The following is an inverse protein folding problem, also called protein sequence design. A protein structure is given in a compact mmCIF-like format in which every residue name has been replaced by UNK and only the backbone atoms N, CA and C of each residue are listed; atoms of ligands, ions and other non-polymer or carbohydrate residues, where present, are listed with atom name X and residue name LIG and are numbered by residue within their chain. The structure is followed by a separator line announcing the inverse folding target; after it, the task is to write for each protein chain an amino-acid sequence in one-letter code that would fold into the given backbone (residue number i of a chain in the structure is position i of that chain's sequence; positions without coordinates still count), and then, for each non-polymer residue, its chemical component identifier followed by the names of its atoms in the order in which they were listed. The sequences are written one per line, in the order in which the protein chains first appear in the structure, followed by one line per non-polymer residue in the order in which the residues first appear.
data_IF_494313737742
#
_entry.id   IF_494313737742
#
_cell.length_a   1.000
_cell.length_b   1.000
_cell.length_c   1.000
_cell.angle_alpha   90.00
_cell.angle_beta   90.00
_cell.angle_gamma   90.00
#
_symmetry.space_group_name_H-M   'P 1'
#
loop_
_entity.id
_entity.type
_entity.pdbx_description
1 polymer ?
#
# COMPACT_ATOMS: atom_id res chain seq x y z
N UNK A 1 -27.44 -0.10 50.66
CA UNK A 1 -26.99 1.35 50.73
C UNK A 1 -25.66 1.04 49.80
N UNK A 2 -26.05 1.25 48.55
CA UNK A 2 -24.73 0.95 47.74
C UNK A 2 -25.30 1.81 46.51
N UNK A 3 -26.43 2.93 46.16
CA UNK A 3 -25.90 3.46 44.85
C UNK A 3 -25.73 4.52 44.76
N UNK A 4 -24.19 5.00 45.52
CA UNK A 4 -23.41 5.39 45.61
C UNK A 4 -21.98 4.64 44.41
N UNK A 5 -21.99 3.81 44.52
CA UNK A 5 -20.93 3.21 43.85
C UNK A 5 -21.06 2.74 42.26
N UNK A 6 -22.53 3.49 41.71
CA UNK A 6 -22.35 3.37 40.38
C UNK A 6 -22.39 4.66 39.73
N UNK A 7 -22.31 5.56 40.66
CA UNK A 7 -22.98 7.34 40.27
C UNK A 7 -21.46 7.86 39.58
N UNK A 8 -20.58 7.13 39.69
CA UNK A 8 -18.89 7.18 38.83
C UNK A 8 -18.17 6.57 38.04
N UNK A 9 -18.93 5.57 37.03
CA UNK A 9 -18.92 4.60 35.82
C UNK A 9 -19.10 6.30 34.92
N UNK A 10 -18.11 7.03 34.87
CA UNK A 10 -18.25 7.79 33.47
C UNK A 10 -18.55 6.59 32.62
N UNK A 11 -19.82 7.16 31.83
CA UNK A 11 -20.35 6.86 30.31
C UNK A 11 -18.97 6.61 29.62
N UNK A 12 -19.12 5.43 29.07
CA UNK A 12 -18.47 4.97 28.45
C UNK A 12 -18.02 6.09 27.01
N UNK A 13 -17.30 6.45 27.10
CA UNK A 13 -16.81 7.58 26.05
C UNK A 13 -16.42 7.16 24.44
N UNK A 14 -17.84 8.12 23.81
CA UNK A 14 -17.60 7.53 22.39
C UNK A 14 -16.26 7.43 21.84
N UNK A 15 -16.11 6.53 21.15
CA UNK A 15 -14.62 6.22 20.23
C UNK A 15 -14.81 7.15 19.26
N UNK A 16 -14.09 8.18 19.73
CA UNK A 16 -14.41 9.42 18.85
C UNK A 16 -12.56 9.39 17.82
N UNK A 17 -12.76 9.73 16.50
CA UNK A 17 -11.37 10.21 15.95
C UNK A 17 -10.97 11.40 16.34
N UNK A 18 -9.56 11.10 17.19
CA UNK A 18 -8.93 12.67 17.48
C UNK A 18 -8.37 12.87 16.07
N UNK A 19 -7.87 14.28 16.16
CA UNK A 19 -7.39 15.18 14.84
C UNK A 19 -6.23 14.49 14.57
N UNK A 20 -5.64 14.14 14.96
CA UNK A 20 -3.88 13.60 14.99
C UNK A 20 -4.65 12.42 14.00
N UNK A 21 -5.38 11.49 14.49
CA UNK A 21 -6.07 10.17 13.75
C UNK A 21 -5.92 10.43 12.30
N UNK A 22 -7.37 11.61 12.44
CA UNK A 22 -7.90 11.97 11.12
C UNK A 22 -6.93 12.70 10.22
N UNK A 23 -5.37 13.36 10.71
CA UNK A 23 -4.43 13.61 9.67
C UNK A 23 -3.67 12.76 9.08
N UNK A 24 -3.64 11.49 9.88
CA UNK A 24 -3.19 9.88 9.52
C UNK A 24 -3.81 9.56 7.84
N UNK A 25 -5.49 9.10 8.30
CA UNK A 25 -6.45 9.01 7.32
C UNK A 25 -5.94 10.32 6.83
N UNK A 26 -6.16 11.05 6.18
CA UNK A 26 -5.88 12.22 5.48
C UNK A 26 -5.01 11.77 4.56
N UNK A 27 -4.02 11.72 5.09
CA UNK A 27 -2.12 11.08 4.15
C UNK A 27 -2.61 10.23 3.58
N UNK A 28 -2.67 8.39 4.38
CA UNK A 28 -3.74 7.26 3.58
C UNK A 28 -4.19 7.41 2.24
N UNK A 29 -4.94 8.83 2.47
CA UNK A 29 -6.48 8.74 1.37
C UNK A 29 -5.55 9.08 0.10
N UNK A 30 -4.78 10.50 0.41
CA UNK A 30 -4.10 10.49 -0.37
C UNK A 30 -3.26 9.98 -1.25
N UNK A 31 -2.14 8.79 -0.77
CA UNK A 31 -1.46 7.58 -1.28
C UNK A 31 -2.46 6.46 -1.58
N UNK A 32 -3.39 6.50 -1.49
CA UNK A 32 -4.74 5.45 -2.14
C UNK A 32 -4.90 6.07 -3.62
N UNK A 33 -5.04 7.57 -2.96
CA UNK A 33 -5.89 7.60 -4.38
C UNK A 33 -4.43 7.51 -5.64
N UNK A 34 -3.22 8.19 -5.32
CA UNK A 34 -2.12 7.96 -5.96
C UNK A 34 -2.19 6.57 -6.74
N UNK A 35 -1.92 5.53 -5.86
CA UNK A 35 -1.93 4.37 -5.89
C UNK A 35 -2.64 3.84 -7.10
N UNK A 36 -3.99 4.11 -6.83
CA UNK A 36 -5.30 3.60 -7.98
C UNK A 36 -5.30 4.12 -8.94
N UNK A 37 -4.28 5.73 -9.22
CA UNK A 37 -4.22 6.66 -10.43
C UNK A 37 -3.18 5.49 -11.48
N UNK A 38 -2.03 5.06 -10.90
CA UNK A 38 -1.09 3.95 -11.19
C UNK A 38 -1.74 2.92 -11.40
N UNK A 39 -2.56 2.50 -11.33
CA UNK A 39 -3.44 0.92 -11.14
C UNK A 39 -3.91 1.23 -12.82
N UNK A 40 -4.69 1.96 -12.45
CA UNK A 40 -5.78 2.72 -13.49
C UNK A 40 -4.50 2.70 -15.31
N UNK A 41 -3.42 3.54 -14.99
CA UNK A 41 -2.81 3.53 -15.95
C UNK A 41 -2.19 1.90 -16.15
N UNK A 42 -1.99 0.97 -15.68
CA UNK A 42 -1.26 -0.32 -15.93
C UNK A 42 -2.12 -0.96 -16.63
N UNK A 43 -3.89 -0.91 -16.29
CA UNK A 43 -4.51 -2.02 -16.64
C UNK A 43 -4.48 -1.42 -18.08
N UNK A 44 -4.39 0.13 -18.37
CA UNK A 44 -4.71 0.45 -19.72
C UNK A 44 -3.72 0.05 -20.42
N UNK A 45 -2.00 0.03 -20.13
CA UNK A 45 -1.28 -0.28 -21.16
C UNK A 45 -1.55 -1.87 -21.26
N UNK A 46 -2.22 -2.82 -19.64
CA UNK A 46 -2.33 -4.41 -20.51
C UNK A 46 -3.36 -4.86 -20.92
N UNK A 47 -4.47 -3.80 -21.30
CA UNK A 47 -5.41 -4.53 -22.39
C UNK A 47 -4.96 -3.53 -23.73
N UNK A 48 -4.05 -2.57 -23.80
CA UNK A 48 -3.35 -2.20 -25.19
C UNK A 48 -2.43 -3.53 -25.39
N UNK A 49 -1.44 -3.72 -24.75
CA UNK A 49 -0.63 -4.69 -25.14
C UNK A 49 -1.06 -6.12 -24.96
N UNK A 50 -2.29 -6.46 -24.85
CA UNK A 50 -2.92 -7.69 -24.80
C UNK A 50 -3.48 -7.67 -26.42
N UNK A 51 -4.19 -6.34 -26.79
CA UNK A 51 -4.79 -6.48 -28.09
C UNK A 51 -3.77 -6.77 -29.61
N UNK A 52 -2.58 -6.56 -29.25
CA UNK A 52 -1.49 -6.39 -29.82
C UNK A 52 -0.20 -7.86 -29.53
N UNK A 53 -0.58 -8.96 -28.20
CA UNK A 53 0.26 -9.41 -27.99
C UNK A 53 0.05 -11.29 -28.18
N UNK A 54 -0.27 -11.40 -29.90
CA UNK A 54 -0.71 -12.58 -30.65
C UNK A 54 0.85 -13.32 -30.28
N UNK A 55 1.79 -12.55 -30.49
CA UNK A 55 3.21 -12.93 -30.63
C UNK A 55 4.48 -12.97 -29.52
N UNK A 56 3.52 -12.10 -28.48
CA UNK A 56 4.95 -11.71 -27.30
C UNK A 56 4.28 -12.59 -25.79
N UNK A 57 3.52 -13.60 -25.63
CA UNK A 57 3.10 -13.83 -24.49
C UNK A 57 3.99 -15.10 -24.08
N UNK A 58 5.01 -15.73 -24.89
CA UNK A 58 5.89 -16.53 -24.52
C UNK A 58 7.09 -15.69 -23.84
N UNK A 59 7.22 -14.59 -23.96
CA UNK A 59 8.52 -13.70 -23.44
C UNK A 59 8.09 -13.13 -21.76
N UNK A 60 6.65 -12.99 -21.58
CA UNK A 60 6.04 -12.52 -20.18
C UNK A 60 5.99 -13.67 -19.13
N UNK A 61 6.23 -14.89 -18.75
CA UNK A 61 6.39 -15.48 -17.65
C UNK A 61 7.03 -14.62 -16.90
N UNK A 62 6.04 -15.11 -15.84
CA UNK A 62 6.78 -13.65 -14.59
C UNK A 62 7.86 -14.52 -13.93
N UNK A 63 9.06 -14.74 -14.12
CA UNK A 63 9.97 -15.21 -13.37
C UNK A 63 10.14 -15.01 -12.20
N UNK A 64 9.83 -13.62 -11.61
CA UNK A 64 10.04 -13.29 -10.62
C UNK A 64 9.65 -13.00 -9.15
N UNK A 65 9.34 -14.77 -9.00
CA UNK A 65 9.65 -14.88 -7.27
C UNK A 65 9.99 -14.52 -6.35
N UNK A 66 11.60 -14.28 -7.27
CA UNK A 66 12.99 -13.80 -6.47
C UNK A 66 13.50 -12.26 -5.99
N UNK A 67 12.45 -11.14 -7.04
CA UNK A 67 12.26 -9.59 -6.36
C UNK A 67 11.66 -9.48 -5.12
N UNK A 68 10.16 -10.24 -5.16
CA UNK A 68 9.60 -9.77 -3.58
C UNK A 68 9.76 -10.42 -1.95
N UNK A 69 11.14 -10.71 -2.02
CA UNK A 69 11.60 -11.22 -0.72
C UNK A 69 12.10 -9.75 0.25
N UNK A 70 12.77 -8.91 -0.46
CA UNK A 70 13.28 -8.01 -0.30
C UNK A 70 12.11 -6.61 0.34
N UNK A 71 11.35 -6.23 -0.81
CA UNK A 71 10.35 -5.29 -0.31
C UNK A 71 9.52 -6.00 0.59
N UNK A 72 9.26 -7.45 0.49
CA UNK A 72 8.23 -7.43 1.61
C UNK A 72 8.42 -7.50 3.36
N UNK A 73 10.07 -7.91 3.31
CA UNK A 73 9.91 -7.15 5.12
C UNK A 73 9.20 -5.50 5.85
N UNK A 74 9.45 -5.02 4.76
CA UNK A 74 9.17 -3.55 5.57
C UNK A 74 7.58 -3.51 5.01
N UNK A 75 6.93 -4.02 3.98
CA UNK A 75 5.46 -4.53 4.24
C UNK A 75 4.84 -5.05 5.12
N UNK A 76 5.37 -6.28 5.69
CA UNK A 76 4.81 -7.18 6.64
C UNK A 76 5.07 -6.33 7.68
N UNK A 77 5.98 -5.74 8.01
CA UNK A 77 6.53 -5.18 9.73
C UNK A 77 5.65 -4.22 9.84
N UNK A 78 5.15 -2.81 8.89
CA UNK A 78 4.60 -2.24 9.02
C UNK A 78 2.77 -2.38 9.46
N UNK A 79 2.65 -3.56 8.63
CA UNK A 79 0.77 -4.79 8.33
C UNK A 79 0.98 -4.74 9.75
N UNK A 80 2.16 -5.75 10.31
CA UNK A 80 1.99 -6.38 11.48
C UNK A 80 1.96 -5.21 13.05
N UNK A 81 2.45 -4.26 12.84
CA UNK A 81 2.65 -3.33 13.79
C UNK A 81 1.14 -2.44 14.03
N UNK A 82 0.86 -2.54 12.91
CA UNK A 82 -0.16 -2.06 12.47
C UNK A 82 -1.71 -2.55 13.01
N UNK A 83 -1.67 -3.89 12.95
CA UNK A 83 -3.10 -4.73 13.13
C UNK A 83 -2.65 -5.24 14.71
N UNK A 84 -0.80 -4.89 15.31
CA UNK A 84 -1.72 -5.30 16.64
C UNK A 84 -1.67 -4.22 17.02
N UNK A 85 -1.51 -2.70 17.22
CA UNK A 85 -1.42 -1.77 17.64
C UNK A 85 -3.42 -1.22 17.49
N UNK A 86 -3.93 -1.71 16.55
CA UNK A 86 -5.13 -1.54 16.31
C UNK A 86 -6.41 -2.14 17.06
N UNK A 87 -5.96 -3.37 17.16
CA UNK A 87 -6.90 -4.64 18.46
C UNK A 87 -6.32 -4.05 19.30
N UNK A 88 -5.43 -3.78 19.96
CA UNK A 88 -4.85 -3.12 21.26
C UNK A 88 -5.82 -1.99 21.69
N UNK A 89 -5.44 -0.64 20.22
CA UNK A 89 -6.51 0.10 21.05
C UNK A 89 -8.12 -0.05 21.09
N UNK A 90 -8.43 -0.62 19.88
CA UNK A 90 -10.37 -1.05 19.64
C UNK A 90 -10.84 -1.69 21.34
N UNK A 91 -9.67 -2.49 21.67
CA UNK A 91 -9.95 -3.54 23.00
C UNK A 91 -9.93 -2.56 24.22
N UNK A 92 -8.70 -1.77 24.19
CA UNK A 92 -8.34 -1.13 25.96
C UNK A 92 -9.01 0.70 25.24
N UNK A 93 -9.83 0.84 24.80
CA UNK A 93 -10.04 2.24 24.37
C UNK A 93 -8.98 3.51 24.19
N UNK A 94 -7.99 2.59 24.05
CA UNK A 94 -6.60 3.42 23.97
C UNK A 94 -6.13 4.51 22.52
N UNK A 95 -6.63 6.15 22.89
CA UNK A 95 -6.54 6.59 21.43
C UNK A 95 -5.17 7.03 20.91
N UNK A 96 -4.16 6.63 22.13
CA UNK A 96 -2.54 6.94 21.66
C UNK A 96 -1.89 5.82 20.73
N UNK A 97 -2.23 4.29 21.33
CA UNK A 97 -2.56 3.12 20.53
C UNK A 97 -3.45 3.38 19.11
N UNK A 98 -4.36 4.30 19.41
CA UNK A 98 -5.01 4.08 17.78
C UNK A 98 -4.17 5.30 16.92
N UNK A 99 -3.81 6.12 17.42
CA UNK A 99 -2.82 7.12 16.88
C UNK A 99 -1.75 5.82 15.73
N UNK A 100 -0.88 5.65 16.81
CA UNK A 100 0.14 4.70 16.54
C UNK A 100 -0.23 3.81 15.64
N UNK A 101 -1.46 3.11 15.71
CA UNK A 101 -1.77 2.33 14.74
C UNK A 101 -2.06 2.99 13.17
N UNK A 102 -2.67 4.16 13.26
CA UNK A 102 -2.62 4.80 11.50
C UNK A 102 -1.19 5.28 10.99
N UNK A 103 -0.44 5.54 12.17
CA UNK A 103 0.77 6.40 11.49
C UNK A 103 1.91 4.76 11.48
N UNK A 104 1.30 4.12 11.31
CA UNK A 104 2.21 2.56 10.75
C UNK A 104 1.34 2.19 9.62
N UNK A 105 -0.13 2.06 9.49
CA UNK A 105 -0.72 2.23 8.33
C UNK A 105 -0.71 3.65 7.40
N UNK A 106 -0.06 4.30 7.52
CA UNK A 106 0.31 5.53 6.97
C UNK A 106 1.73 5.08 6.27
N UNK A 107 2.66 4.77 7.36
CA UNK A 107 4.14 4.48 6.49
C UNK A 107 3.89 2.85 5.62
N UNK A 108 3.08 2.10 5.84
CA UNK A 108 2.73 1.39 5.23
C UNK A 108 2.60 1.36 3.20
N UNK A 109 1.07 2.74 3.14
CA UNK A 109 1.04 2.81 1.91
C UNK A 109 2.09 3.90 1.38
N UNK A 110 2.95 5.10 2.21
CA UNK A 110 3.91 5.42 1.87
C UNK A 110 5.23 4.20 1.14
N UNK A 111 5.34 3.24 1.67
CA UNK A 111 6.42 2.33 1.40
C UNK A 111 6.05 1.87 0.04
N UNK A 112 4.73 1.59 -0.25
CA UNK A 112 3.79 0.78 -1.70
C UNK A 112 3.96 1.88 -2.61
N UNK A 113 3.91 2.73 -2.40
CA UNK A 113 3.97 4.15 -3.26
C UNK A 113 5.49 4.47 -3.60
N UNK A 114 6.23 4.55 -3.11
CA UNK A 114 7.93 4.36 -3.47
C UNK A 114 8.08 2.79 -4.24
N UNK A 115 7.72 1.74 -3.83
CA UNK A 115 7.90 0.66 -4.22
C UNK A 115 7.51 0.76 -5.50
N UNK A 116 5.84 0.93 -5.57
CA UNK A 116 5.58 1.14 -7.13
C UNK A 116 6.37 2.11 -8.08
N UNK A 117 6.78 3.14 -8.03
CA UNK A 117 7.43 4.26 -8.38
C UNK A 117 8.62 3.60 -8.94
N UNK A 118 9.29 2.29 -8.71
CA UNK A 118 10.69 1.63 -8.65
C UNK A 118 10.39 1.10 -9.62
N UNK A 119 9.01 0.35 -9.10
CA UNK A 119 9.02 -0.88 -10.38
C UNK A 119 8.74 -0.56 -11.61
N UNK A 120 7.68 0.87 -11.32
CA UNK A 120 7.54 1.99 -13.11
C UNK A 120 8.81 2.22 -13.84
N UNK A 121 9.55 2.58 -12.58
CA UNK A 121 10.84 3.03 -13.66
C UNK A 121 11.69 2.15 -13.92
N UNK A 122 11.45 0.34 -13.61
CA UNK A 122 12.19 -0.35 -14.19
C UNK A 122 11.56 -1.02 -15.15
N UNK A 123 10.25 -0.94 -15.16
CA UNK A 123 9.28 -1.12 -16.69
C UNK A 123 10.02 -0.08 -17.29
N UNK A 124 9.91 1.02 -17.24
CA UNK A 124 10.34 2.29 -18.14
C UNK A 124 11.08 2.19 -18.83
N UNK A 125 12.52 1.80 -18.11
CA UNK A 125 13.74 1.29 -18.45
C UNK A 125 13.63 -0.14 -20.01
N UNK A 126 13.44 -1.28 -18.80
CA UNK A 126 13.49 -2.26 -19.59
C UNK A 126 12.36 -2.01 -21.15
N UNK A 127 11.56 -1.46 -20.89
CA UNK A 127 10.68 -0.71 -22.40
C UNK A 127 11.72 0.02 -23.45
N UNK A 128 12.58 0.79 -22.90
CA UNK A 128 13.26 1.38 -23.66
C UNK A 128 14.54 0.68 -24.17
N UNK A 129 14.86 -0.24 -23.06
CA UNK A 129 16.51 -1.78 -24.19
C UNK A 129 15.72 -2.39 -25.12
N UNK A 130 14.44 -3.09 -24.94
CA UNK A 130 13.53 -3.43 -25.66
C UNK A 130 13.31 -3.34 -27.18
N UNK A 131 13.13 -1.20 -27.13
CA UNK A 131 13.01 -0.58 -28.12
C UNK A 131 14.15 -0.80 -29.04
N UNK A 132 15.22 -0.21 -28.17
CA UNK A 132 16.62 -0.64 -28.92
C UNK A 132 17.42 -1.30 -29.67
N UNK A 133 16.99 -2.81 -28.07
CA UNK A 133 17.36 -4.13 -28.53
C UNK A 133 16.29 -4.73 -30.08
N UNK A 134 15.27 -4.21 -30.29
CA UNK A 134 14.64 -4.90 -31.13
C UNK A 134 14.61 -3.92 -32.61
N UNK A 135 15.45 -2.75 -32.54
CA UNK A 135 15.87 -1.79 -33.62
C UNK A 135 17.08 -2.46 -33.99
N UNK A 136 18.03 -2.98 -33.42
CA UNK A 136 19.33 -3.88 -33.89
C UNK A 136 19.23 -5.04 -34.42
N UNK A 137 18.18 -5.77 -33.75
CA UNK A 137 17.84 -7.16 -34.30
C UNK A 137 16.94 -7.36 -35.38
N UNK A 138 16.60 -6.24 -35.47
CA UNK A 138 15.46 -6.16 -37.32
C UNK A 138 16.58 -5.74 -38.34
N UNK A 139 18.16 -5.66 -37.69
CA UNK A 139 19.18 -4.85 -38.52
C UNK A 139 19.64 -6.03 -39.59
N UNK A 140 19.75 -7.01 -38.68
CA UNK A 140 20.60 -8.59 -38.70
C UNK A 140 19.95 -9.56 -39.48
#
# INVERSE_FOLDING_TARGET
MDSGLYANAGAPQPFSITPSSAGYLSEVARWGKFLAIIGYVMIGIMVLAGLFAGAAMSMFLPQEAIGMAGGGFFTVLYLHRFSGKMQDALRLHDEELLASSFANLKSLFKFLGILTIIMLAFYGLGMLFMFLGMGIGAMM
#
